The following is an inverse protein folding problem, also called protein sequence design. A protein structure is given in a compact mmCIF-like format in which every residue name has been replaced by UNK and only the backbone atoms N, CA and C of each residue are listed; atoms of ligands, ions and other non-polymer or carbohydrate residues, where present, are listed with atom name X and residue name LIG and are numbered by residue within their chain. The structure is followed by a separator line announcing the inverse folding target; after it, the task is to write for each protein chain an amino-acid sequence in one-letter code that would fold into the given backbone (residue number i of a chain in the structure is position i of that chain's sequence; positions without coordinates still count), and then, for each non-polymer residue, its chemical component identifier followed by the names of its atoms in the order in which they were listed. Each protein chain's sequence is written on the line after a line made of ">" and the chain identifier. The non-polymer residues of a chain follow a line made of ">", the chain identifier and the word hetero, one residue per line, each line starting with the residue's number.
data_IF_549804950633
#
_entry.id   IF_549804950633
#
_cell.length_a   1.000
_cell.length_b   1.000
_cell.length_c   1.000
_cell.angle_alpha   90.00
_cell.angle_beta   90.00
_cell.angle_gamma   90.00
#
_symmetry.space_group_name_H-M   'P 1'
#
loop_
_entity.id
_entity.type
_entity.pdbx_description
1 polymer ?
#
# COMPACT_ATOMS: atom_id res chain seq x y z
N UNK A 1 14.84 2.55 6.88
CA UNK A 1 14.30 1.14 5.82
C UNK A 1 13.76 0.06 7.19
N UNK A 2 12.41 -0.38 6.05
CA UNK A 2 11.38 -1.25 6.74
C UNK A 2 9.84 -1.35 6.15
N UNK A 3 9.38 -2.21 6.88
CA UNK A 3 7.92 -2.20 6.57
C UNK A 3 7.11 -1.05 6.64
N UNK A 4 6.44 -0.25 5.47
CA UNK A 4 6.00 0.79 5.74
C UNK A 4 4.06 0.65 5.90
N UNK A 5 3.60 -0.05 5.05
CA UNK A 5 3.10 -0.49 5.49
C UNK A 5 2.04 -1.45 4.69
N UNK A 6 0.58 -1.99 4.78
CA UNK A 6 -0.11 -3.12 4.28
C UNK A 6 -1.16 -2.61 3.44
N UNK A 7 -1.44 -3.37 2.54
CA UNK A 7 -2.80 -3.33 2.09
C UNK A 7 -3.60 -4.92 1.85
N UNK A 8 -4.70 -4.56 2.05
CA UNK A 8 -5.51 -5.50 2.21
C UNK A 8 -6.71 -6.14 1.67
N UNK A 9 -7.50 -6.90 0.77
CA UNK A 9 -8.60 -7.02 0.20
C UNK A 9 -9.56 -7.33 1.52
N UNK A 10 -10.85 -6.27 1.79
CA UNK A 10 -11.71 -7.03 2.27
C UNK A 10 -13.44 -6.99 1.94
N UNK A 11 -14.18 -8.26 2.39
CA UNK A 11 -15.35 -8.21 1.53
C UNK A 11 -16.03 -7.32 2.08
N UNK A 12 -16.51 -7.11 3.69
CA UNK A 12 -17.17 -6.26 4.12
C UNK A 12 -16.22 -5.33 5.01
N UNK A 13 -15.97 -3.61 4.00
CA UNK A 13 -15.18 -2.54 4.36
C UNK A 13 -15.62 -1.91 5.64
N UNK A 14 -16.85 -1.77 6.11
CA UNK A 14 -17.03 -0.78 7.11
C UNK A 14 -16.92 -1.61 8.50
N UNK A 15 -17.29 -2.90 8.27
CA UNK A 15 -17.01 -3.81 9.45
C UNK A 15 -15.19 -4.06 9.54
N UNK A 16 -14.61 -4.08 8.63
CA UNK A 16 -12.81 -4.50 8.93
C UNK A 16 -12.38 -3.31 9.22
N UNK A 17 -12.92 -2.04 8.82
CA UNK A 17 -12.40 -0.46 9.10
C UNK A 17 -12.86 -0.04 10.97
N UNK A 18 -14.17 -0.33 11.25
CA UNK A 18 -14.43 -0.25 12.50
C UNK A 18 -13.33 -1.06 13.18
N UNK A 19 -13.41 -2.57 13.25
CA UNK A 19 -12.28 -3.64 14.15
C UNK A 19 -10.51 -2.35 14.18
N UNK A 20 -10.56 -2.13 13.29
CA UNK A 20 -9.20 -1.26 13.31
C UNK A 20 -9.19 -0.17 14.19
N UNK A 21 -10.05 0.52 13.98
CA UNK A 21 -10.71 1.75 14.47
C UNK A 21 -11.34 1.66 15.74
N UNK A 22 -12.26 0.76 16.38
CA UNK A 22 -12.94 1.00 17.59
C UNK A 22 -12.12 0.23 18.45
N UNK A 23 -11.56 -1.18 17.69
CA UNK A 23 -10.96 -2.29 18.93
C UNK A 23 -9.70 -1.97 18.72
N UNK A 24 -8.72 -1.70 17.83
CA UNK A 24 -7.30 -1.56 17.93
C UNK A 24 -6.83 -0.24 18.18
N UNK A 25 -7.85 0.82 18.08
CA UNK A 25 -7.85 2.29 18.29
C UNK A 25 -6.85 3.16 16.86
N UNK A 26 -7.09 2.58 15.87
CA UNK A 26 -6.25 3.15 14.66
C UNK A 26 -6.76 4.19 14.10
N UNK A 27 -6.57 5.46 13.57
CA UNK A 27 -7.33 6.52 13.45
C UNK A 27 -7.75 6.52 11.19
N UNK A 28 -8.25 6.83 10.81
CA UNK A 28 -8.73 7.20 9.19
C UNK A 28 -7.46 8.43 8.91
N UNK A 29 -6.98 8.25 8.33
CA UNK A 29 -5.99 9.43 7.03
C UNK A 29 -6.77 9.32 6.34
N UNK A 30 -7.37 8.60 5.37
CA UNK A 30 -7.77 9.17 4.07
C UNK A 30 -9.07 7.94 3.75
N UNK A 31 -9.74 8.28 2.98
CA UNK A 31 -11.04 7.54 2.14
C UNK A 31 -10.81 7.91 0.62
N UNK A 32 -10.87 6.75 -0.20
CA UNK A 32 -10.81 6.96 -1.46
C UNK A 32 -12.36 6.51 -2.47
N UNK A 33 -12.60 6.88 -3.25
CA UNK A 33 -13.79 6.41 -3.58
C UNK A 33 -15.00 7.11 -4.16
N UNK A 34 -16.15 7.13 -5.05
CA UNK A 34 -16.68 8.31 -5.01
C UNK A 34 -17.56 8.49 -3.94
N UNK A 35 -18.03 10.09 -3.97
CA UNK A 35 -18.60 10.52 -2.40
C UNK A 35 -20.05 9.63 -2.30
N UNK A 36 -20.04 8.70 -0.88
CA UNK A 36 -21.18 8.31 -0.23
C UNK A 36 -20.58 6.57 -0.63
N UNK A 37 -19.80 6.31 -1.09
CA UNK A 37 -19.35 4.48 -1.84
C UNK A 37 -17.73 4.73 -1.37
N UNK A 38 -17.28 4.44 -0.53
CA UNK A 38 -15.89 4.42 0.03
C UNK A 38 -15.38 3.10 -0.93
N UNK A 39 -14.35 2.87 -1.61
CA UNK A 39 -13.70 1.76 -2.29
C UNK A 39 -12.06 1.46 -1.35
N UNK A 40 -11.68 2.76 -0.63
CA UNK A 40 -10.63 2.03 0.34
C UNK A 40 -10.58 2.89 1.54
N UNK A 41 -9.80 2.35 2.76
CA UNK A 41 -9.49 3.25 3.65
C UNK A 41 -8.33 3.03 4.13
N UNK A 42 -7.06 4.28 4.40
CA UNK A 42 -6.23 4.10 5.08
C UNK A 42 -5.98 4.86 6.60
N UNK A 43 -5.28 3.82 7.01
CA UNK A 43 -5.69 3.96 8.41
C UNK A 43 -4.33 3.77 9.35
N UNK A 44 -4.26 4.33 10.10
CA UNK A 44 -3.12 4.59 10.57
C UNK A 44 -2.71 4.50 12.78
N UNK A 45 -1.76 4.09 12.96
CA UNK A 45 -1.50 3.87 14.26
C UNK A 45 0.09 4.77 15.00
N UNK A 46 0.61 5.02 14.01
CA UNK A 46 1.85 5.53 14.09
C UNK A 46 1.95 7.46 13.57
N UNK A 47 3.13 7.91 13.23
CA UNK A 47 3.14 8.90 12.07
C UNK A 47 3.14 9.15 10.77
N UNK A 48 3.21 7.88 10.30
CA UNK A 48 2.97 7.47 8.98
C UNK A 48 1.52 8.02 8.29
N UNK A 49 1.12 8.24 7.08
CA UNK A 49 0.40 8.84 6.27
C UNK A 49 -0.84 7.24 6.75
N UNK A 50 -0.15 6.06 6.09
CA UNK A 50 -1.02 5.05 6.64
C UNK A 50 -0.26 3.81 7.06
N UNK A 51 -0.85 3.12 8.00
CA UNK A 51 0.19 1.33 8.17
C UNK A 51 -0.52 0.25 7.80
N UNK A 52 -1.70 0.51 7.57
CA UNK A 52 -2.58 -0.31 6.91
C UNK A 52 -3.57 0.54 5.84
N UNK A 53 -3.88 -0.67 5.03
CA UNK A 53 -4.96 0.50 3.63
C UNK A 53 -5.99 -1.02 3.58
N UNK A 54 -7.22 -0.43 3.93
CA UNK A 54 -8.22 -1.53 3.37
C UNK A 54 -8.95 -0.79 2.29
N UNK A 55 -8.84 -1.97 1.34
CA UNK A 55 -9.21 -2.04 0.02
C UNK A 55 -10.80 -3.53 -0.14
N UNK A 56 -11.72 -2.48 -0.30
CA UNK A 56 -13.41 -2.98 -0.67
C UNK A 56 -13.36 -4.13 -1.81
N UNK A 57 -13.25 -5.22 -1.85
CA UNK A 57 -13.39 -6.14 -2.62
C UNK A 57 -13.23 -7.53 -2.45
N UNK A 58 -13.50 -8.88 -2.93
CA UNK A 58 -13.18 -10.44 -2.70
C UNK A 58 -11.93 -10.58 -3.83
N UNK A 59 -11.11 -10.22 -4.04
CA UNK A 59 -9.72 -10.87 -4.63
C UNK A 59 -9.84 -12.48 -4.49
N UNK A 60 -9.19 -13.43 -5.31
CA UNK A 60 -8.47 -14.34 -4.82
C UNK A 60 -7.37 -14.89 -3.85
N UNK A 61 -7.29 -13.11 -3.56
CA UNK A 61 -6.29 -13.01 -2.38
C UNK A 61 -6.52 -11.94 -1.48
N UNK A 62 -6.55 -12.54 -0.59
CA UNK A 62 -6.39 -11.19 0.65
C UNK A 62 -5.12 -9.92 0.44
N UNK A 63 -4.16 -10.28 0.78
CA UNK A 63 -2.94 -9.27 -0.01
C UNK A 63 -2.92 -8.49 -1.36
N UNK A 64 -3.06 -7.40 -1.17
CA UNK A 64 -3.06 -6.59 -2.38
C UNK A 64 -0.85 -6.20 -2.63
N UNK A 65 -0.63 -6.05 -1.28
CA UNK A 65 0.37 -5.42 -1.49
C UNK A 65 1.27 -5.33 0.29
N UNK A 66 2.80 -5.05 0.30
CA UNK A 66 3.37 -4.55 1.24
C UNK A 66 4.06 -3.75 0.67
N UNK A 67 4.21 -2.52 1.73
CA UNK A 67 5.31 -1.80 0.94
C UNK A 67 6.94 -1.85 2.04
N UNK A 68 8.11 -1.81 1.13
CA UNK A 68 9.29 -1.65 1.96
C UNK A 68 9.97 -0.09 1.90
N UNK A 69 10.01 0.47 2.89
CA UNK A 69 10.50 2.17 2.65
C UNK A 69 11.70 2.03 2.69
N UNK A 70 12.35 2.42 1.87
CA UNK A 70 13.97 2.55 1.61
C UNK A 70 14.42 3.97 2.44
N UNK A 71 16.23 3.88 2.35
CA UNK A 71 16.59 5.20 3.20
C UNK A 71 16.39 6.75 2.26
N UNK A 72 16.51 6.19 0.50
CA UNK A 72 16.95 7.19 -0.89
C UNK A 72 16.01 7.08 -1.50
N UNK A 73 16.01 7.86 -2.28
CA UNK A 73 15.18 7.76 -3.81
C UNK A 73 16.12 7.24 -4.58
N UNK A 74 17.28 7.76 -4.45
CA UNK A 74 18.78 6.80 -5.51
C UNK A 74 18.26 5.06 -4.89
N UNK A 75 18.16 4.54 -3.79
CA UNK A 75 17.76 3.23 -3.58
C UNK A 75 16.54 2.60 -4.71
N UNK A 76 15.84 3.40 -4.68
CA UNK A 76 14.54 3.33 -5.56
C UNK A 76 14.49 3.38 -6.64
N UNK A 77 15.38 4.01 -7.29
CA UNK A 77 15.68 4.10 -8.70
C UNK A 77 16.24 2.92 -8.74
N UNK A 78 17.42 2.64 -8.33
CA UNK A 78 18.46 1.72 -8.44
C UNK A 78 17.81 0.41 -8.20
N UNK A 79 16.46 0.08 -7.38
CA UNK A 79 15.99 -1.16 -7.54
C UNK A 79 15.06 -1.48 -8.67
N UNK A 80 14.45 -0.07 -8.78
CA UNK A 80 13.43 -0.62 -10.27
C UNK A 80 14.40 -1.15 -11.47
N UNK A 81 15.50 -0.39 -11.29
CA UNK A 81 16.29 -0.83 -12.93
C UNK A 81 16.96 -2.01 -12.71
N UNK A 82 17.21 -2.98 -11.52
CA UNK A 82 17.38 -4.16 -11.33
C UNK A 82 16.35 -4.85 -11.50
N UNK A 83 15.34 -4.41 -11.19
CA UNK A 83 13.64 -5.83 -11.53
C UNK A 83 13.49 -5.18 -13.01
N UNK A 84 13.87 -4.42 -13.55
CA UNK A 84 13.63 -4.38 -14.86
C UNK A 84 14.89 -5.46 -15.85
N UNK A 85 15.81 -5.16 -15.33
CA UNK A 85 16.90 -5.68 -15.90
C UNK A 85 16.98 -7.60 -15.43
N UNK A 86 16.49 -8.22 -14.43
CA UNK A 86 15.87 -9.07 -14.35
C UNK A 86 14.51 -9.89 -15.16
N UNK A 87 13.69 -8.76 -15.65
CA UNK A 87 12.56 -9.21 -16.27
C UNK A 87 12.20 -9.36 -14.64
N UNK A 88 11.65 -8.94 -13.68
CA UNK A 88 10.49 -8.87 -12.64
C UNK A 88 8.97 -8.29 -13.09
N UNK A 89 8.28 -8.62 -13.37
CA UNK A 89 6.89 -8.30 -13.54
C UNK A 89 6.67 -7.01 -13.07
N UNK A 90 6.70 -5.86 -13.61
CA UNK A 90 6.17 -4.44 -13.00
C UNK A 90 4.88 -4.18 -12.89
N UNK A 91 3.97 -4.21 -11.83
CA UNK A 91 2.49 -3.89 -11.70
C UNK A 91 2.10 -2.29 -11.92
N UNK A 92 2.77 -1.81 -10.98
CA UNK A 92 2.69 -0.23 -11.28
C UNK A 92 4.29 -0.09 -11.48
N UNK A 93 4.67 1.41 -12.39
CA UNK A 93 5.48 1.83 -12.69
C UNK A 93 5.81 2.61 -11.54
N UNK A 94 7.49 3.47 -11.51
CA UNK A 94 8.11 4.79 -10.92
C UNK A 94 6.30 5.85 -11.02
N UNK A 95 6.11 5.79 -10.15
CA UNK A 95 5.34 7.32 -9.40
C UNK A 95 5.15 7.57 -8.32
N UNK A 96 4.80 8.95 -8.50
CA UNK A 96 4.39 9.63 -6.68
C UNK A 96 3.00 9.69 -6.54
N UNK A 97 2.86 8.68 -5.55
CA UNK A 97 1.45 8.90 -4.86
C UNK A 97 0.90 10.42 -4.67
N UNK A 98 -0.67 10.62 -4.41
CA UNK A 98 -0.70 12.54 -4.30
C UNK A 98 -1.38 12.52 -2.71
N UNK A 99 -1.63 11.07 -2.44
CA UNK A 99 -2.38 11.04 -0.84
C UNK A 99 -1.18 10.85 0.39
N UNK A 100 -0.27 10.05 -0.03
CA UNK A 100 0.93 10.59 0.89
C UNK A 100 2.24 10.83 0.33
N UNK A 101 1.89 11.21 -0.96
CA UNK A 101 3.62 11.65 -1.38
C UNK A 101 4.46 10.48 -1.84
N UNK A 102 4.42 9.17 -1.47
CA UNK A 102 5.31 8.42 -1.72
C UNK A 102 5.84 8.17 -2.96
N UNK A 103 7.35 8.00 -3.41
CA UNK A 103 7.63 7.96 -4.57
C UNK A 103 7.78 6.27 -4.75
N UNK A 104 7.63 5.68 -5.62
CA UNK A 104 7.23 4.14 -5.51
C UNK A 104 7.32 3.35 -6.80
N UNK A 105 7.44 2.01 -6.98
CA UNK A 105 6.66 1.33 -8.07
C UNK A 105 6.53 0.16 -7.57
N UNK A 106 5.80 -0.92 -8.21
CA UNK A 106 5.61 -2.11 -7.57
C UNK A 106 5.56 -3.21 -8.10
N UNK A 107 6.10 -4.48 -8.00
CA UNK A 107 6.66 -5.47 -8.26
C UNK A 107 5.37 -6.64 -8.00
N UNK A 108 5.28 -8.00 -9.26
CA UNK A 108 4.95 -8.79 -8.85
C UNK A 108 6.24 -9.74 -8.08
N UNK A 109 5.24 -10.42 -6.82
CA UNK A 109 6.18 -11.55 -6.26
C UNK A 109 5.55 -12.72 -6.30
N UNK A 110 6.56 -14.12 -6.32
CA UNK A 110 6.21 -14.96 -6.63
C UNK A 110 5.09 -15.69 -6.18
N UNK A 111 4.59 -15.01 -5.07
CA UNK A 111 3.40 -15.52 -3.94
C UNK A 111 2.13 -14.70 -4.43
N UNK A 112 2.58 -14.14 -5.65
CA UNK A 112 0.99 -13.56 -6.78
C UNK A 112 0.51 -12.16 -5.84
N UNK A 113 0.83 -11.62 -4.79
CA UNK A 113 0.88 -10.04 -4.87
C UNK A 113 2.11 -9.24 -4.64
N UNK A 114 1.94 -7.70 -4.86
CA UNK A 114 2.73 -7.07 -5.28
C UNK A 114 4.03 -6.56 -4.35
N UNK A 115 4.86 -6.34 -4.16
CA UNK A 115 5.95 -5.61 -3.19
C UNK A 115 5.97 -4.25 -4.17
N UNK A 116 5.37 -2.86 -3.15
CA UNK A 116 5.79 -1.32 -3.20
C UNK A 116 7.39 -1.04 -2.72
N UNK A 117 8.25 -0.62 -3.81
CA UNK A 117 9.30 -0.25 -3.06
C UNK A 117 9.58 1.28 -3.48
N UNK A 118 9.54 1.83 -2.10
CA UNK A 118 9.40 3.25 -2.15
C UNK A 118 9.81 4.17 -0.93
N UNK A 119 9.94 5.42 -1.41
CA UNK A 119 10.49 6.70 -0.63
C UNK A 119 9.95 7.54 -0.04
N UNK A 120 9.90 8.57 0.74
CA UNK A 120 9.20 9.71 1.09
C UNK A 120 7.83 9.92 1.23
N UNK A 121 7.33 9.17 1.82
CA UNK A 121 5.83 9.11 2.42
C UNK A 121 5.58 9.30 3.89
#
# INVERSE_FOLDING_TARGET
>A
MGLGHLVVYQPDLDASAKFYTELLGFRVSDVAGPLGRPMAVSLHCNPRHHSIALFGGSGPRRINHFMLECNSLDDVGSARDIARQVGTPMVIDLGRHMNDHMVSFHVANPSQFAIEYGWGG
#
